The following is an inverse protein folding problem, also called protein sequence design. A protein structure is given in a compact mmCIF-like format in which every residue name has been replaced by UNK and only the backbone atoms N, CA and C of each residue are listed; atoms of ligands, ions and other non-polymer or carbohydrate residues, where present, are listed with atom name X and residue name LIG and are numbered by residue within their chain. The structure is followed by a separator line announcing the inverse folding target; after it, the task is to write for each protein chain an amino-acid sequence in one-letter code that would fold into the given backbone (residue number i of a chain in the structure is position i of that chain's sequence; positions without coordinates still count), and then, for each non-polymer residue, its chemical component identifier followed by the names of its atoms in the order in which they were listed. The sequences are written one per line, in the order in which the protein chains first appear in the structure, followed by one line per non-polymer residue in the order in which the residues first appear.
data_IF_944926072346
#
_entry.id   IF_944926072346
#
_cell.length_a   1.000
_cell.length_b   1.000
_cell.length_c   1.000
_cell.angle_alpha   90.00
_cell.angle_beta   90.00
_cell.angle_gamma   90.00
#
_symmetry.space_group_name_H-M   'P 1'
#
loop_
_entity.id
_entity.type
_entity.pdbx_description
1 polymer ?
#
# COMPACT_ATOMS: atom_id res chain seq x y z
N UNK A 1 -16.09 11.30 22.58
CA UNK A 1 -16.48 12.61 21.67
C UNK A 1 -16.65 11.48 20.26
N UNK A 2 -17.38 11.69 19.28
CA UNK A 2 -17.90 10.84 18.13
C UNK A 2 -17.29 11.48 17.07
N UNK A 3 -16.80 11.17 16.09
CA UNK A 3 -16.63 11.39 14.84
C UNK A 3 -17.70 10.43 13.71
N UNK A 4 -18.45 11.34 12.87
CA UNK A 4 -19.04 10.32 11.62
C UNK A 4 -18.00 10.84 10.64
N UNK A 5 -17.79 9.13 10.22
CA UNK A 5 -16.95 8.96 8.97
C UNK A 5 -17.60 8.54 7.69
N UNK A 6 -17.41 8.92 6.36
CA UNK A 6 -18.23 8.53 5.39
C UNK A 6 -17.51 7.93 4.88
N UNK A 7 -17.75 6.36 4.77
CA UNK A 7 -17.16 5.48 4.20
C UNK A 7 -17.76 4.88 2.69
N UNK A 8 -17.03 4.84 1.37
CA UNK A 8 -17.71 4.45 0.53
C UNK A 8 -17.94 2.86 0.65
N UNK A 9 -18.85 2.64 -0.56
CA UNK A 9 -19.17 1.49 -0.38
C UNK A 9 -18.25 0.32 -0.95
N UNK A 10 -17.36 0.66 -1.66
CA UNK A 10 -16.78 -0.29 -2.01
C UNK A 10 -15.81 -0.72 -0.61
N UNK A 11 -15.37 -0.31 0.47
CA UNK A 11 -14.68 -0.35 1.36
C UNK A 11 -15.60 -0.44 2.54
N UNK A 12 -16.62 -0.40 2.47
CA UNK A 12 -17.49 -0.49 3.77
C UNK A 12 -17.69 -2.08 4.23
N UNK A 13 -17.70 -2.77 3.21
CA UNK A 13 -17.76 -4.28 3.23
C UNK A 13 -16.55 -5.05 4.44
N UNK A 14 -15.31 -4.46 4.46
CA UNK A 14 -13.92 -4.60 5.32
C UNK A 14 -14.45 -3.95 7.01
N UNK A 15 -15.18 -2.99 7.04
CA UNK A 15 -15.32 -2.14 8.29
C UNK A 15 -16.07 -2.99 8.95
N UNK A 16 -15.76 -2.96 10.74
CA UNK A 16 -16.55 -3.90 11.48
C UNK A 16 -16.58 -2.55 12.96
N UNK A 17 -17.55 -2.98 13.19
CA UNK A 17 -17.70 -2.33 14.83
C UNK A 17 -16.44 -2.76 15.84
N UNK A 18 -15.91 -2.08 16.16
CA UNK A 18 -14.58 -2.73 17.27
C UNK A 18 -13.26 -2.70 16.82
N UNK A 19 -13.38 -2.38 15.36
CA UNK A 19 -11.73 -1.86 14.84
C UNK A 19 -11.49 -0.47 15.52
N UNK A 20 -10.16 -0.67 15.33
CA UNK A 20 -9.10 0.18 15.83
C UNK A 20 -9.22 1.71 14.60
N UNK A 21 -9.04 2.90 15.18
CA UNK A 21 -9.22 3.98 14.44
C UNK A 21 -8.01 5.05 15.21
N UNK A 22 -7.14 5.83 13.82
CA UNK A 22 -6.30 6.41 13.56
C UNK A 22 -6.43 7.56 12.85
N UNK A 23 -6.66 8.54 13.49
CA UNK A 23 -7.08 9.58 12.41
C UNK A 23 -5.97 10.95 13.03
N UNK A 24 -5.64 12.10 11.98
CA UNK A 24 -5.42 13.45 12.32
C UNK A 24 -6.67 14.59 11.71
N UNK A 25 -5.88 15.81 12.99
CA UNK A 25 -7.11 16.76 12.21
C UNK A 25 -6.12 18.12 11.56
N UNK A 26 -6.42 19.02 10.94
CA UNK A 26 -5.57 20.20 10.23
C UNK A 26 -5.10 20.93 11.39
N UNK A 27 -5.82 20.77 12.43
CA UNK A 27 -5.49 21.98 13.66
C UNK A 27 -4.75 21.42 15.02
N UNK A 28 -3.96 20.18 14.00
CA UNK A 28 -3.24 19.45 15.14
C UNK A 28 -2.18 18.32 14.55
N UNK A 29 -1.14 18.91 12.69
CA UNK A 29 -1.15 18.21 12.02
C UNK A 29 0.17 17.33 12.48
N UNK A 30 0.54 17.56 14.03
CA UNK A 30 1.94 16.49 14.57
C UNK A 30 1.53 15.38 15.55
N UNK A 31 0.14 15.65 15.57
CA UNK A 31 -0.80 14.66 16.70
C UNK A 31 -1.63 13.67 15.91
N UNK A 32 -1.58 12.19 16.46
CA UNK A 32 -2.24 11.42 15.77
C UNK A 32 -3.15 11.05 16.90
N UNK A 33 -4.12 10.78 16.77
CA UNK A 33 -5.61 10.57 17.84
C UNK A 33 -6.16 9.07 17.37
N UNK A 34 -6.73 8.38 18.40
CA UNK A 34 -7.05 7.05 18.20
C UNK A 34 -8.69 7.11 18.72
N UNK A 35 -9.06 6.11 17.98
CA UNK A 35 -11.07 5.89 18.30
C UNK A 35 -10.88 4.67 18.07
N UNK A 36 -11.85 4.45 17.94
CA UNK A 36 -12.72 2.69 17.94
C UNK A 36 -14.29 2.89 16.96
N UNK A 37 -14.11 2.40 16.16
CA UNK A 37 -15.47 2.19 15.10
C UNK A 37 -16.41 1.39 16.01
N UNK A 38 -17.97 2.34 16.60
CA UNK A 38 -18.85 1.48 17.51
C UNK A 38 -20.05 1.67 16.62
N UNK A 39 -20.56 2.40 15.67
CA UNK A 39 -21.52 1.56 14.98
C UNK A 39 -21.21 1.88 13.18
N UNK A 40 -21.84 1.09 12.41
CA UNK A 40 -22.38 1.31 11.01
C UNK A 40 -23.75 1.58 10.91
N UNK A 41 -23.78 2.65 9.95
CA UNK A 41 -25.20 3.19 10.03
C UNK A 41 -25.48 2.31 8.35
N UNK A 42 -26.56 1.56 8.71
CA UNK A 42 -27.11 0.41 7.46
C UNK A 42 -27.85 1.80 6.07
N UNK A 43 -28.05 2.66 6.50
CA UNK A 43 -28.83 3.57 5.32
C UNK A 43 -27.67 4.21 4.37
N UNK A 44 -28.00 4.09 3.40
CA UNK A 44 -26.12 4.55 2.56
C UNK A 44 -27.02 6.37 2.16
N UNK A 45 -25.83 6.86 2.43
CA UNK A 45 -26.16 8.38 2.13
C UNK A 45 -25.21 8.83 0.31
N UNK A 46 -26.15 9.38 -0.58
CA UNK A 46 -26.13 9.29 -2.05
C UNK A 46 -25.49 10.82 -2.30
N UNK A 47 -24.97 11.23 -2.66
CA UNK A 47 -24.10 12.35 -3.11
C UNK A 47 -23.22 12.51 -4.51
N UNK A 48 -23.55 13.31 -5.62
CA UNK A 48 -23.45 13.32 -6.47
C UNK A 48 -23.26 11.86 -7.26
N UNK A 49 -24.15 10.89 -6.52
CA UNK A 49 -23.75 9.71 -7.56
C UNK A 49 -23.07 8.36 -6.62
N UNK A 50 -22.47 9.36 -5.65
CA UNK A 50 -21.47 8.57 -4.99
C UNK A 50 -22.29 7.99 -3.51
N UNK A 51 -21.95 6.72 -3.34
CA UNK A 51 -23.03 5.99 -2.19
C UNK A 51 -21.80 6.16 -1.40
N UNK A 52 -22.21 6.49 0.33
CA UNK A 52 -21.76 5.99 1.35
C UNK A 52 -22.13 5.83 2.12
N UNK A 53 -21.91 5.11 3.27
CA UNK A 53 -22.17 4.67 4.81
C UNK A 53 -21.79 5.63 5.82
N UNK A 54 -22.16 5.83 6.79
CA UNK A 54 -22.23 6.95 8.35
C UNK A 54 -21.48 5.60 9.08
N UNK A 55 -20.00 6.29 9.52
CA UNK A 55 -19.93 5.16 10.54
C UNK A 55 -19.28 5.94 11.56
N UNK A 56 -19.58 5.49 12.67
CA UNK A 56 -19.69 6.51 13.88
C UNK A 56 -18.87 5.55 14.84
N UNK A 57 -17.61 6.49 15.04
CA UNK A 57 -16.34 6.14 15.83
C UNK A 57 -16.33 7.39 17.17
N UNK A 58 -15.99 6.32 18.14
CA UNK A 58 -15.95 6.62 19.24
C UNK A 58 -13.94 7.33 19.45
N UNK A 59 -13.96 8.41 20.12
CA UNK A 59 -12.73 8.76 20.33
C UNK A 59 -12.46 9.69 21.57
N UNK A 60 -11.18 9.09 22.32
CA UNK A 60 -11.16 10.01 23.69
C UNK A 60 -10.48 11.24 23.13
N UNK A 61 -11.09 12.18 23.84
CA UNK A 61 -10.35 13.34 23.88
C UNK A 61 -9.81 13.99 25.07
N UNK A 62 -8.53 13.67 25.34
CA UNK A 62 -8.08 13.99 26.30
C UNK A 62 -7.27 15.56 26.47
N UNK A 63 -7.76 16.57 27.33
CA UNK A 63 -7.52 18.21 27.15
C UNK A 63 -8.50 18.71 25.86
N UNK A 64 -9.62 18.56 26.05
CA UNK A 64 -10.80 18.75 25.12
C UNK A 64 -10.15 19.91 23.96
N UNK A 65 -9.22 19.33 23.06
CA UNK A 65 -8.35 19.63 22.05
C UNK A 65 -9.30 19.64 20.79
N UNK A 66 -9.88 18.30 20.98
CA UNK A 66 -11.16 18.09 19.46
C UNK A 66 -12.19 19.01 19.95
N UNK A 67 -12.37 19.83 19.07
CA UNK A 67 -13.70 20.47 18.84
C UNK A 67 -14.72 20.02 17.83
N UNK A 68 -16.04 20.00 18.16
CA UNK A 68 -17.17 20.20 17.43
C UNK A 68 -17.00 20.92 16.37
N UNK A 69 -17.31 20.12 15.18
CA UNK A 69 -17.20 20.62 13.73
C UNK A 69 -15.67 20.67 12.62
N UNK A 70 -14.40 20.17 13.44
CA UNK A 70 -13.48 20.10 13.12
C UNK A 70 -13.65 19.20 12.21
N UNK A 71 -12.71 19.22 10.90
CA UNK A 71 -12.61 17.98 10.24
C UNK A 71 -11.26 16.98 10.17
N UNK A 72 -11.39 15.45 10.40
CA UNK A 72 -10.30 14.43 10.37
C UNK A 72 -10.37 13.28 9.06
N UNK A 73 -9.36 13.53 9.14
CA UNK A 73 -8.27 12.58 8.18
C UNK A 73 -8.73 11.09 8.92
N UNK A 74 -9.36 10.41 8.30
CA UNK A 74 -9.64 8.93 9.29
C UNK A 74 -9.15 7.69 8.54
N UNK A 75 -8.04 7.11 8.99
CA UNK A 75 -7.89 5.46 8.79
C UNK A 75 -8.45 4.45 9.65
N UNK A 76 -8.93 3.22 9.33
CA UNK A 76 -9.84 2.38 9.91
C UNK A 76 -8.68 1.20 9.85
N UNK A 77 -8.50 0.65 10.78
CA UNK A 77 -7.28 -0.77 10.87
C UNK A 77 -8.80 -1.82 10.34
N UNK A 78 -8.17 -2.44 9.47
CA UNK A 78 -9.46 -3.41 8.73
C UNK A 78 -8.83 -4.83 8.90
N UNK A 79 -7.89 -4.95 8.95
CA UNK A 79 -6.95 -5.83 9.18
C UNK A 79 -5.19 -5.89 9.44
N UNK A 80 -4.80 -6.59 10.36
CA UNK A 80 -3.97 -6.81 10.82
C UNK A 80 -2.79 -7.99 10.60
N UNK A 81 -1.49 -8.28 10.60
CA UNK A 81 -0.73 -9.53 10.68
C UNK A 81 0.23 -9.36 11.58
N UNK A 82 0.76 -9.10 12.35
CA UNK A 82 2.25 -9.36 13.18
C UNK A 82 2.93 -10.78 13.13
N UNK A 83 4.61 -10.19 12.70
CA UNK A 83 5.01 -11.00 12.85
C UNK A 83 5.81 -11.91 10.95
N UNK A 84 5.52 -11.34 10.35
CA UNK A 84 4.50 -12.18 8.77
C UNK A 84 5.83 -11.42 7.82
N UNK A 85 6.47 -12.06 7.32
CA UNK A 85 7.15 -11.74 6.03
C UNK A 85 6.19 -10.46 5.27
N UNK A 86 7.00 -9.90 4.79
CA UNK A 86 6.51 -9.14 3.81
C UNK A 86 7.76 -8.84 2.18
N UNK A 87 7.01 -8.78 1.15
CA UNK A 87 7.77 -7.80 0.51
C UNK A 87 7.27 -6.60 -0.31
N UNK A 88 8.26 -5.78 -0.30
CA UNK A 88 7.42 -4.49 -0.96
C UNK A 88 6.66 -4.46 -2.41
N UNK A 89 6.13 -3.99 -2.79
CA UNK A 89 4.97 -4.11 -4.06
C UNK A 89 5.61 -3.69 -5.43
N UNK A 90 7.05 -2.95 -5.20
CA UNK A 90 8.06 -2.59 -6.52
C UNK A 90 8.42 -4.15 -6.69
N UNK A 91 8.73 -4.97 -5.97
CA UNK A 91 9.65 -6.63 -6.49
C UNK A 91 8.17 -7.23 -7.20
N UNK A 92 6.65 -7.00 -6.46
CA UNK A 92 5.60 -7.41 -7.13
C UNK A 92 4.95 -7.19 -8.30
N UNK A 93 5.73 -5.78 -9.62
CA UNK A 93 5.33 -4.98 -10.61
C UNK A 93 6.81 -4.92 -11.22
N UNK A 94 7.98 -5.58 -10.99
CA UNK A 94 9.37 -5.60 -11.85
C UNK A 94 8.89 -6.61 -12.70
N UNK A 95 8.98 -6.03 -13.71
CA UNK A 95 8.72 -7.24 -15.05
C UNK A 95 10.28 -6.95 -15.95
N UNK A 96 10.95 -8.28 -16.05
CA UNK A 96 12.15 -8.07 -16.35
C UNK A 96 11.86 -7.68 -17.90
N UNK A 97 12.79 -6.85 -18.21
CA UNK A 97 13.48 -6.95 -19.62
C UNK A 97 13.29 -7.79 -20.73
N UNK A 98 12.88 -7.35 -22.06
CA UNK A 98 12.97 -8.89 -23.22
C UNK A 98 14.23 -9.26 -23.46
N UNK A 99 14.29 -10.43 -23.65
CA UNK A 99 15.75 -10.84 -23.62
C UNK A 99 16.53 -11.26 -22.10
N UNK A 100 16.14 -10.76 -21.55
CA UNK A 100 16.37 -11.74 -20.44
C UNK A 100 16.88 -13.18 -19.93
N UNK A 101 18.10 -13.00 -19.61
CA UNK A 101 18.25 -15.02 -19.04
C UNK A 101 17.36 -15.40 -18.09
N UNK A 102 17.04 -16.83 -18.13
CA UNK A 102 16.38 -16.81 -16.48
C UNK A 102 17.19 -18.15 -16.37
N UNK A 103 17.23 -18.82 -15.02
CA UNK A 103 17.92 -20.27 -14.50
C UNK A 103 16.63 -21.29 -14.92
N UNK A 104 15.06 -20.77 -14.93
CA UNK A 104 14.19 -21.44 -15.37
C UNK A 104 12.94 -20.08 -15.56
N UNK A 105 12.26 -21.18 -16.58
CA UNK A 105 11.43 -20.43 -17.66
C UNK A 105 10.14 -19.60 -16.14
N UNK A 106 10.03 -18.98 -16.64
CA UNK A 106 8.81 -18.33 -15.26
C UNK A 106 7.35 -19.08 -15.71
N UNK A 107 6.66 -19.02 -14.67
CA UNK A 107 5.33 -19.97 -15.29
C UNK A 107 4.33 -19.35 -15.85
N UNK A 108 3.71 -19.67 -16.79
CA UNK A 108 2.64 -19.02 -18.37
C UNK A 108 1.88 -18.59 -16.90
N UNK A 109 1.25 -18.77 -16.04
CA UNK A 109 -0.46 -18.99 -15.48
C UNK A 109 0.23 -18.81 -13.55
N UNK A 110 -0.44 -17.57 -13.49
CA UNK A 110 -0.39 -17.79 -11.81
C UNK A 110 -1.81 -17.77 -11.30
N UNK A 111 -1.79 -18.93 -10.26
CA UNK A 111 -3.32 -18.62 -9.80
C UNK A 111 -3.67 -18.03 -8.51
N UNK A 112 -4.69 -17.83 -8.47
CA UNK A 112 -5.56 -17.01 -7.50
C UNK A 112 -4.15 -16.06 -6.70
N UNK A 113 -4.10 -16.26 -5.35
CA UNK A 113 -3.03 -15.31 -4.60
C UNK A 113 -1.35 -15.55 -4.79
N UNK A 114 -1.28 -16.67 -5.80
CA UNK A 114 0.17 -16.19 -6.43
C UNK A 114 0.70 -14.96 -6.73
N UNK A 115 2.12 -14.68 -6.43
CA UNK A 115 2.58 -13.92 -7.30
C UNK A 115 4.14 -14.14 -7.37
N UNK A 116 4.45 -13.73 -8.69
CA UNK A 116 5.80 -13.69 -9.08
C UNK A 116 7.17 -12.66 -9.17
N UNK A 117 7.98 -13.38 -8.31
CA UNK A 117 9.24 -12.02 -7.99
C UNK A 117 10.39 -12.41 -8.57
N UNK A 118 11.54 -12.00 -8.53
CA UNK A 118 13.01 -12.20 -9.45
C UNK A 118 13.94 -12.18 -8.36
N UNK A 119 15.00 -12.90 -8.04
CA UNK A 119 15.67 -13.03 -7.65
C UNK A 119 17.37 -13.29 -8.37
N UNK A 120 18.06 -12.67 -8.12
CA UNK A 120 19.61 -12.89 -8.70
C UNK A 120 20.01 -14.50 -8.64
N UNK A 121 20.29 -15.50 -9.68
CA UNK A 121 20.30 -16.88 -9.42
C UNK A 121 21.88 -16.88 -9.24
N UNK A 122 22.11 -18.22 -8.77
CA UNK A 122 23.41 -18.64 -8.32
C UNK A 122 25.03 -18.44 -9.56
N UNK A 123 24.50 -18.55 -10.64
CA UNK A 123 25.64 -18.31 -11.88
C UNK A 123 25.47 -17.00 -12.11
N UNK A 124 25.30 -15.71 -11.57
CA UNK A 124 25.81 -14.59 -11.73
C UNK A 124 24.98 -13.98 -13.20
N UNK A 125 24.07 -13.13 -13.00
CA UNK A 125 23.01 -12.80 -14.33
C UNK A 125 22.33 -13.54 -14.81
N UNK A 126 21.56 -14.78 -14.52
CA UNK A 126 20.01 -15.21 -14.71
C UNK A 126 19.27 -14.25 -13.61
N UNK A 127 18.22 -14.67 -14.11
CA UNK A 127 17.29 -14.52 -12.84
C UNK A 127 16.31 -15.39 -12.31
N UNK A 128 16.07 -15.97 -11.70
CA UNK A 128 15.48 -17.08 -11.03
C UNK A 128 13.90 -16.66 -10.49
N UNK A 129 13.49 -17.15 -11.79
CA UNK A 129 12.02 -16.52 -10.97
C UNK A 129 11.38 -17.28 -9.71
N UNK A 130 10.88 -17.12 -8.84
CA UNK A 130 10.09 -17.15 -7.47
C UNK A 130 8.69 -16.61 -7.44
N UNK A 131 7.89 -18.76 -6.98
CA UNK A 131 6.36 -18.07 -7.16
C UNK A 131 5.90 -18.20 -5.17
N UNK A 132 5.49 -16.82 -5.26
CA UNK A 132 5.15 -16.58 -3.95
C UNK A 132 3.76 -16.45 -3.80
N UNK A 133 3.37 -16.65 -2.58
CA UNK A 133 1.67 -16.79 -1.78
C UNK A 133 1.31 -15.67 -1.12
N UNK A 134 0.50 -14.46 -1.92
CA UNK A 134 0.43 -13.40 -0.85
C UNK A 134 -0.62 -13.14 -0.06
N UNK A 135 -0.39 -12.56 0.73
CA UNK A 135 -1.79 -11.86 1.67
C UNK A 135 -1.63 -10.42 1.69
N UNK A 136 -2.40 -10.03 2.83
CA UNK A 136 -2.61 -8.54 2.81
C UNK A 136 -1.61 -7.50 2.46
N UNK A 137 -2.16 -6.77 1.60
CA UNK A 137 -1.09 -5.55 1.45
C UNK A 137 -1.72 -4.13 2.08
N UNK A 138 -0.83 -3.09 2.30
CA UNK A 138 -1.15 -1.86 2.77
C UNK A 138 -0.38 -0.65 1.99
N UNK A 139 -0.67 -1.62 0.43
CA UNK A 139 -0.27 -0.60 -0.87
C UNK A 139 1.27 -0.47 -0.98
N UNK A 140 2.39 -0.77 0.07
CA UNK A 140 3.83 -0.27 -0.38
C UNK A 140 4.37 -2.13 0.46
N UNK A 141 3.65 -2.16 0.84
CA UNK A 141 4.29 -4.30 0.85
C UNK A 141 3.32 -4.80 0.94
N UNK A 142 2.98 -6.01 1.00
CA UNK A 142 2.09 -7.44 0.27
C UNK A 142 2.94 -8.34 1.78
N UNK A 143 2.11 -8.85 2.47
CA UNK A 143 2.27 -9.96 3.25
C UNK A 143 2.55 -11.04 2.43
N UNK A 144 3.75 -12.07 2.91
CA UNK A 144 4.16 -13.58 2.28
C UNK A 144 3.54 -14.14 2.86
N UNK A 145 2.79 -14.99 3.17
CA UNK A 145 2.08 -16.14 3.28
C UNK A 145 3.45 -17.38 3.10
N UNK A 146 3.39 -17.72 2.09
CA UNK A 146 4.69 -18.94 1.62
C UNK A 146 5.42 -18.82 0.25
N UNK A 147 6.66 -18.92 0.02
CA UNK A 147 7.14 -19.19 -1.14
C UNK A 147 8.54 -18.59 -1.48
N UNK A 148 9.12 -17.88 -0.14
CA UNK A 148 10.22 -17.36 0.28
C UNK A 148 10.55 -17.06 1.63
N UNK A 149 11.72 -17.77 1.75
CA UNK A 149 12.28 -17.54 3.00
C UNK A 149 12.88 -15.87 3.64
N UNK A 150 12.85 -15.66 5.15
CA UNK A 150 13.52 -14.29 5.27
C UNK A 150 15.14 -14.37 5.02
N UNK A 151 15.40 -12.56 4.45
CA UNK A 151 16.68 -12.23 3.86
C UNK A 151 16.82 -12.99 2.34
N UNK A 152 15.91 -13.64 1.68
CA UNK A 152 16.16 -13.72 0.42
C UNK A 152 16.12 -12.45 -0.70
N UNK A 153 16.94 -12.01 -1.46
CA UNK A 153 17.10 -10.84 -2.29
C UNK A 153 16.33 -10.84 -3.01
N UNK A 154 15.21 -9.63 -3.10
CA UNK A 154 14.62 -10.11 -4.54
C UNK A 154 14.69 -8.70 -5.27
N UNK A 155 14.33 -9.07 -6.77
CA UNK A 155 15.04 -7.10 -7.47
C UNK A 155 13.45 -6.64 -7.64
N UNK A 156 13.62 -5.47 -7.42
CA UNK A 156 12.98 -4.31 -7.33
C UNK A 156 12.76 -3.13 -8.69
N UNK A 157 14.02 -3.36 -8.90
CA UNK A 157 13.74 -2.76 -10.59
C UNK A 157 15.39 -2.68 -10.98
N UNK A 158 15.01 -2.42 -12.17
CA UNK A 158 16.51 -1.98 -12.81
C UNK A 158 17.74 -1.14 -12.77
N UNK A 159 18.69 -1.15 -12.66
CA UNK A 159 19.54 -0.15 -12.43
C UNK A 159 19.98 0.45 -14.16
N UNK A 160 19.62 0.10 -15.10
CA UNK A 160 19.62 0.75 -16.45
C UNK A 160 18.89 1.54 -16.79
N UNK A 161 18.11 2.22 -16.16
CA UNK A 161 17.04 3.33 -16.03
C UNK A 161 17.69 4.60 -15.89
N UNK A 162 18.68 4.73 -14.94
CA UNK A 162 18.83 5.95 -14.54
C UNK A 162 19.98 6.77 -14.73
N UNK A 163 20.45 6.21 -15.81
CA UNK A 163 21.80 7.01 -16.51
C UNK A 163 21.30 7.86 -17.83
N UNK A 164 20.72 8.37 -18.23
CA UNK A 164 19.83 8.86 -19.74
C UNK A 164 19.09 10.18 -18.91
N UNK A 165 19.64 11.02 -17.88
CA UNK A 165 19.34 12.33 -17.70
C UNK A 165 20.27 13.05 -17.06
N UNK A 166 21.25 13.77 -18.18
CA UNK A 166 22.57 14.79 -17.49
C UNK A 166 23.44 15.22 -19.00
N UNK A 167 22.78 14.58 -19.82
CA UNK A 167 23.07 15.64 -20.80
C UNK A 167 23.06 17.45 -21.37
N UNK A 168 23.58 18.58 -20.54
CA UNK A 168 23.69 19.60 -20.74
C UNK A 168 23.52 19.77 -22.61
N UNK A 169 22.88 20.73 -23.23
CA UNK A 169 23.06 20.92 -24.45
C UNK A 169 24.27 21.59 -24.87
N UNK A 170 24.64 21.28 -25.63
CA UNK A 170 26.20 22.29 -26.05
C UNK A 170 25.86 23.82 -25.98
N UNK A 171 26.91 25.07 -25.55
CA UNK A 171 27.18 26.22 -25.91
C UNK A 171 26.90 26.76 -27.06
N UNK A 172 26.23 27.79 -27.39
CA UNK A 172 26.04 28.10 -28.97
C UNK A 172 26.84 28.56 -29.21
N UNK A 173 27.71 28.78 -30.02
CA UNK A 173 28.43 29.16 -31.43
C UNK A 173 28.74 30.61 -31.29
N UNK A 174 30.17 31.38 -30.55
CA UNK A 174 30.30 32.66 -31.06
C UNK A 174 29.75 33.31 -32.46
N UNK A 175 29.41 34.11 -32.72
CA UNK A 175 29.57 34.73 -33.65
C UNK A 175 30.46 35.96 -33.69
N UNK A 176 31.00 36.06 -34.81
CA UNK A 176 31.95 37.22 -35.09
C UNK A 176 31.71 38.54 -35.08
#
# INVERSE_FOLDING_TARGET
MNIDASVSEADIGQVKEGQSVDFGVDAFPDEVFHGRVVQIRKSPTVTQNVVTYDTIITVDNPGDKLLPGMTADVSILVAERKNTLKVSNAALRYTPPEGTPFEASPPAKLEGDQRLVYTLGSNGGKLRPLILKSGITDGVDTEIVAGISEGTPVITADSSSSAQSGGLPPPPPDHP
#
